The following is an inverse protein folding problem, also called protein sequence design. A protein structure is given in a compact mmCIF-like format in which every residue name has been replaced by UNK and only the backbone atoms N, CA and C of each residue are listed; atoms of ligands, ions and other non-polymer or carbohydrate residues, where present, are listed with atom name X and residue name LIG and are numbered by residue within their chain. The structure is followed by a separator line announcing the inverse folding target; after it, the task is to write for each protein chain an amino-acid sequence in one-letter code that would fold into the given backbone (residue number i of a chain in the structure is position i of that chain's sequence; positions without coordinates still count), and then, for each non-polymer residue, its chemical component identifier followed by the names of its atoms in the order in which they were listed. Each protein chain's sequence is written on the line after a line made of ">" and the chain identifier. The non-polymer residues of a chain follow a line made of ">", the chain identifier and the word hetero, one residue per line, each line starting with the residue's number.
data_IF_852149219030
#
_entry.id   IF_852149219030
#
_cell.length_a   1.000
_cell.length_b   1.000
_cell.length_c   1.000
_cell.angle_alpha   90.00
_cell.angle_beta   90.00
_cell.angle_gamma   90.00
#
_symmetry.space_group_name_H-M   'P 1'
#
loop_
_entity.id
_entity.type
_entity.pdbx_description
1 polymer ?
#
# COMPACT_ATOMS: atom_id res chain seq x y z
N UNK A 1 -2.15 13.28 -9.28
CA UNK A 1 -2.62 12.47 -10.75
C UNK A 1 -1.73 11.62 -10.71
N UNK A 2 -2.93 10.51 -11.04
CA UNK A 2 -1.92 9.16 -11.80
C UNK A 2 -2.44 8.80 -12.88
N UNK A 3 -1.98 7.79 -13.93
CA UNK A 3 -1.88 7.79 -15.68
C UNK A 3 -1.86 6.64 -15.75
N UNK A 4 -2.66 5.57 -16.76
CA UNK A 4 -2.04 4.68 -17.20
C UNK A 4 -2.51 5.03 -18.64
N UNK A 5 -1.29 4.75 -19.51
CA UNK A 5 -1.66 5.07 -21.22
C UNK A 5 -0.97 3.44 -21.50
N UNK A 6 -2.23 2.64 -22.27
CA UNK A 6 -2.07 1.60 -23.08
C UNK A 6 -1.49 0.44 -22.18
N UNK A 7 -1.67 0.47 -20.82
CA UNK A 7 -1.35 -0.62 -20.03
C UNK A 7 -1.60 -1.87 -19.98
N UNK A 8 -0.91 -3.02 -20.45
CA UNK A 8 -0.54 -4.39 -20.54
C UNK A 8 -0.32 -5.16 -19.67
N UNK A 9 -0.18 -5.78 -18.72
CA UNK A 9 0.45 -6.70 -17.92
C UNK A 9 -0.04 -8.35 -18.02
N UNK A 10 0.54 -8.83 -18.47
CA UNK A 10 0.91 -10.73 -18.85
C UNK A 10 1.40 -11.22 -18.09
N UNK A 11 1.13 -12.34 -17.06
CA UNK A 11 1.99 -13.22 -16.49
C UNK A 11 2.45 -14.26 -17.21
N UNK A 12 3.44 -14.75 -16.88
CA UNK A 12 4.35 -16.18 -17.90
C UNK A 12 3.53 -17.03 -17.82
N UNK A 13 1.97 -17.49 -17.70
CA UNK A 13 0.86 -18.10 -18.18
C UNK A 13 0.70 -17.86 -19.57
N UNK A 14 0.69 -16.73 -19.99
CA UNK A 14 0.07 -15.73 -21.59
C UNK A 14 -1.02 -15.44 -20.78
N UNK A 15 -1.68 -15.26 -19.79
CA UNK A 15 -2.63 -14.32 -18.97
C UNK A 15 -2.46 -13.54 -18.51
N UNK A 16 -3.29 -12.34 -19.34
CA UNK A 16 -3.47 -10.96 -19.58
C UNK A 16 -4.48 -10.44 -18.37
N UNK A 17 -3.82 -10.06 -17.23
CA UNK A 17 -4.50 -9.45 -16.00
C UNK A 17 -4.92 -7.81 -16.51
N UNK A 18 -4.12 -7.26 -17.24
CA UNK A 18 -4.55 -6.04 -17.91
C UNK A 18 -4.27 -6.37 -19.46
N UNK A 19 -4.95 -5.21 -19.83
CA UNK A 19 -5.03 -6.05 -21.53
C UNK A 19 -5.33 -4.02 -22.30
N UNK A 20 -4.54 -3.41 -22.33
CA UNK A 20 -4.58 -2.08 -23.46
C UNK A 20 -5.07 -1.09 -22.59
N UNK A 21 -4.94 -1.21 -20.78
CA UNK A 21 -6.02 -0.32 -20.37
C UNK A 21 -5.14 1.45 -20.13
N UNK A 22 -5.86 2.00 -20.14
CA UNK A 22 -5.65 3.75 -20.17
C UNK A 22 -7.24 4.05 -19.11
N UNK A 23 -6.43 5.34 -18.04
CA UNK A 23 -7.27 5.92 -17.18
C UNK A 23 -6.19 7.12 -16.85
N UNK A 24 -6.88 7.97 -16.13
CA UNK A 24 -6.30 8.83 -15.58
C UNK A 24 -6.97 9.47 -14.18
N UNK A 25 -6.56 8.99 -13.03
CA UNK A 25 -7.23 10.32 -11.68
C UNK A 25 -6.53 11.18 -11.09
N UNK A 26 -7.19 12.54 -11.27
CA UNK A 26 -7.14 13.59 -10.96
C UNK A 26 -6.35 13.66 -9.33
N UNK A 27 -5.69 14.53 -8.64
CA UNK A 27 -5.38 14.96 -7.70
C UNK A 27 -7.10 15.46 -7.26
N UNK A 28 -7.10 14.94 -5.61
CA UNK A 28 -8.47 15.12 -4.82
C UNK A 28 -9.64 14.42 -5.42
N UNK A 29 -9.21 13.18 -6.05
CA UNK A 29 -10.78 12.59 -6.63
C UNK A 29 -10.47 11.11 -5.65
N UNK A 30 -12.12 10.49 -5.34
CA UNK A 30 -12.13 9.19 -4.80
C UNK A 30 -12.59 8.20 -5.85
N UNK A 31 -12.01 7.09 -5.90
CA UNK A 31 -11.95 6.22 -7.51
C UNK A 31 -12.56 4.76 -6.90
N UNK A 32 -13.62 4.13 -7.10
CA UNK A 32 -13.48 2.38 -6.59
C UNK A 32 -13.21 1.56 -8.28
N UNK A 33 -12.21 0.76 -7.96
CA UNK A 33 -11.89 0.10 -8.86
C UNK A 33 -13.11 -1.22 -8.60
N UNK A 34 -14.17 -1.45 -9.61
CA UNK A 34 -14.87 -2.34 -9.42
C UNK A 34 -14.85 -3.58 -10.62
N UNK A 35 -15.33 -4.93 -10.20
CA UNK A 35 -15.23 -5.73 -11.23
C UNK A 35 -15.13 -7.30 -10.50
N UNK A 36 -15.46 -8.42 -11.32
CA UNK A 36 -15.51 -9.67 -10.80
C UNK A 36 -14.34 -10.29 -10.73
N UNK A 37 -13.96 -11.18 -9.48
CA UNK A 37 -12.57 -11.79 -8.77
C UNK A 37 -11.92 -12.51 -10.23
N UNK A 38 -10.77 -11.94 -10.64
CA UNK A 38 -9.61 -12.38 -11.53
C UNK A 38 -9.60 -10.93 -12.66
N UNK A 39 -10.62 -9.93 -12.39
CA UNK A 39 -10.57 -8.93 -13.22
C UNK A 39 -9.54 -8.05 -13.39
N UNK A 40 -8.59 -8.10 -12.63
CA UNK A 40 -7.03 -7.62 -12.86
C UNK A 40 -6.82 -6.33 -11.77
N UNK A 41 -8.21 -6.13 -10.75
CA UNK A 41 -8.12 -4.89 -9.95
C UNK A 41 -6.91 -4.77 -9.00
N UNK A 42 -6.41 -6.19 -8.24
CA UNK A 42 -5.11 -6.37 -7.72
C UNK A 42 -3.95 -6.20 -8.65
N UNK A 43 -3.89 -6.66 -9.91
CA UNK A 43 -2.26 -6.20 -10.42
C UNK A 43 -2.90 -4.59 -11.12
N UNK A 44 -3.65 -3.93 -11.44
CA UNK A 44 -3.69 -2.41 -11.03
C UNK A 44 -2.94 -1.87 -9.76
N UNK A 45 -3.47 -2.34 -9.01
CA UNK A 45 -2.93 -1.66 -7.57
C UNK A 45 -1.72 -2.17 -6.98
N UNK A 46 -0.95 -3.73 -7.68
CA UNK A 46 0.27 -3.60 -8.10
C UNK A 46 1.52 -2.99 -8.56
N UNK A 47 0.83 -2.74 -9.55
CA UNK A 47 1.41 -1.66 -10.66
C UNK A 47 1.53 -0.37 -9.79
N UNK A 48 0.76 0.25 -9.14
CA UNK A 48 0.84 1.55 -8.69
C UNK A 48 2.16 1.97 -8.02
N UNK A 49 1.93 0.70 -6.79
CA UNK A 49 3.26 0.57 -5.68
C UNK A 49 4.33 -0.11 -6.20
N UNK A 50 4.76 0.09 -7.31
CA UNK A 50 5.75 -0.87 -7.89
C UNK A 50 5.77 -2.49 -7.48
N UNK A 51 4.98 -3.25 -6.91
CA UNK A 51 5.54 -4.86 -6.50
C UNK A 51 5.16 -5.43 -8.15
N UNK A 52 4.85 -5.04 -9.16
CA UNK A 52 4.80 -5.63 -10.58
C UNK A 52 5.43 -4.20 -11.42
N UNK A 53 5.70 -4.51 -12.60
CA UNK A 53 5.90 -3.63 -14.19
C UNK A 53 5.18 -4.11 -14.94
N UNK A 54 4.55 -3.20 -15.76
CA UNK A 54 3.88 -3.59 -16.99
C UNK A 54 5.18 -4.36 -17.69
N UNK A 55 3.75 -4.87 -18.93
CA UNK A 55 4.41 -5.48 -20.14
C UNK A 55 4.48 -4.85 -20.97
N UNK A 56 3.71 -3.89 -21.16
CA UNK A 56 3.95 -2.63 -21.83
C UNK A 56 2.97 -1.60 -21.68
N UNK A 57 2.90 -0.78 -21.98
CA UNK A 57 2.26 0.78 -21.58
C UNK A 57 3.05 1.37 -20.62
N UNK A 58 2.55 2.23 -20.33
CA UNK A 58 3.12 3.41 -18.87
C UNK A 58 2.40 4.08 -17.96
N UNK A 59 2.82 3.73 -17.12
CA UNK A 59 2.22 4.24 -15.84
C UNK A 59 3.09 4.87 -14.94
N UNK A 60 2.23 6.51 -14.68
CA UNK A 60 3.03 7.51 -14.27
C UNK A 60 2.31 8.06 -12.61
N UNK A 61 2.98 8.43 -12.08
CA UNK A 61 2.38 8.96 -10.51
C UNK A 61 3.17 10.57 -10.45
N UNK A 62 1.87 11.32 -10.33
CA UNK A 62 3.03 12.77 -10.37
C UNK A 62 3.80 12.95 -11.82
N UNK A 63 3.59 12.65 -12.91
CA UNK A 63 4.37 12.73 -13.88
C UNK A 63 5.59 11.72 -14.16
N UNK A 64 6.17 10.76 -12.90
CA UNK A 64 7.28 10.20 -12.90
C UNK A 64 6.88 8.67 -13.63
N UNK A 65 7.01 8.44 -14.35
CA UNK A 65 7.03 6.83 -14.87
C UNK A 65 7.93 5.86 -13.89
N UNK A 66 6.82 5.25 -12.98
CA UNK A 66 7.09 4.48 -12.37
C UNK A 66 7.88 2.78 -12.79
N UNK A 67 7.89 2.65 -14.31
CA UNK A 67 8.12 1.60 -14.30
C UNK A 67 9.52 1.35 -14.89
N UNK A 68 9.96 2.91 -15.07
CA UNK A 68 11.74 3.03 -14.87
C UNK A 68 12.55 3.09 -13.58
N UNK A 69 11.47 3.24 -12.71
CA UNK A 69 12.22 3.09 -11.20
C UNK A 69 13.34 2.08 -10.87
N UNK A 70 14.09 2.18 -10.76
CA UNK A 70 15.55 1.68 -10.04
C UNK A 70 15.25 1.28 -8.34
N UNK A 71 15.26 -0.34 -8.08
CA UNK A 71 14.97 -0.95 -7.09
C UNK A 71 14.96 0.07 -5.94
N UNK A 72 16.45 0.51 -5.67
CA UNK A 72 16.49 2.13 -4.65
C UNK A 72 15.51 2.69 -4.44
N UNK A 73 14.97 3.15 -5.59
CA UNK A 73 13.62 4.90 -5.63
C UNK A 73 12.50 4.03 -5.25
N UNK A 74 12.14 2.94 -5.36
CA UNK A 74 10.61 2.21 -5.47
C UNK A 74 10.47 2.86 -3.80
N UNK A 75 11.31 2.22 -2.64
CA UNK A 75 11.03 2.64 -1.33
C UNK A 75 10.45 4.61 -1.66
N UNK A 76 11.04 5.12 -1.73
CA UNK A 76 10.70 6.68 -1.58
C UNK A 76 9.41 7.17 -2.32
N UNK A 77 8.97 5.86 -3.77
CA UNK A 77 7.48 5.98 -3.86
C UNK A 77 6.64 5.72 -3.06
N UNK A 78 7.01 4.11 -2.27
CA UNK A 78 5.92 3.87 -1.33
C UNK A 78 5.66 4.82 -0.41
N UNK A 79 6.44 5.28 0.26
CA UNK A 79 6.76 6.14 1.24
C UNK A 79 5.75 7.47 0.97
N UNK A 80 5.06 7.87 -0.01
CA UNK A 80 4.80 8.84 -0.58
C UNK A 80 2.90 8.58 -0.69
N UNK A 81 3.17 6.83 -0.61
CA UNK A 81 1.29 6.36 -0.43
C UNK A 81 0.98 5.82 0.85
N UNK A 82 -0.05 6.11 1.36
CA UNK A 82 -0.96 4.94 2.55
C UNK A 82 -1.36 3.99 1.53
N UNK A 83 -0.84 2.29 1.92
CA UNK A 83 -1.21 1.50 1.26
C UNK A 83 -1.81 0.56 2.47
N UNK A 84 -3.09 0.14 2.03
CA UNK A 84 -3.49 -0.93 3.18
C UNK A 84 -4.19 -2.13 2.42
N UNK A 85 -3.56 -3.02 2.81
CA UNK A 85 -3.43 -4.48 2.04
C UNK A 85 -5.16 -5.32 2.96
N UNK A 86 -4.89 -5.77 2.04
CA UNK A 86 -5.75 -6.58 2.21
C UNK A 86 -6.02 -8.28 3.23
N UNK A 87 -4.75 -8.49 3.00
CA UNK A 87 -4.13 -9.50 4.35
C UNK A 87 -3.83 -8.98 5.52
N UNK A 88 -3.63 -7.57 5.75
CA UNK A 88 -3.29 -6.54 6.55
C UNK A 88 -1.40 -6.24 6.88
N UNK A 89 -0.70 -7.65 6.49
CA UNK A 89 0.47 -7.24 6.17
C UNK A 89 0.99 -6.76 7.65
N UNK A 90 0.80 -7.20 8.74
CA UNK A 90 0.81 -7.52 10.24
C UNK A 90 1.92 -8.47 10.46
N UNK A 91 3.21 -7.79 10.92
CA UNK A 91 3.73 -9.00 11.77
C UNK A 91 3.50 -9.53 13.45
N UNK A 92 2.88 -10.85 12.64
CA UNK A 92 2.14 -11.50 13.56
C UNK A 92 2.75 -12.16 15.45
N UNK A 93 4.55 -12.27 15.24
CA UNK A 93 4.69 -12.16 16.52
C UNK A 93 5.23 -10.56 17.32
N UNK A 94 4.42 -9.71 16.35
CA UNK A 94 4.87 -8.52 17.64
C UNK A 94 3.41 -7.76 17.47
N UNK A 95 3.59 -6.92 18.63
CA UNK A 95 2.59 -6.08 19.30
C UNK A 95 2.08 -5.12 18.47
N UNK A 96 1.02 -4.66 18.69
CA UNK A 96 0.35 -3.48 17.88
C UNK A 96 0.72 -2.32 17.61
N UNK A 97 1.80 -1.98 18.91
CA UNK A 97 2.46 -0.67 19.37
C UNK A 97 3.69 -1.17 18.43
N UNK A 98 4.04 -1.93 18.15
CA UNK A 98 5.72 -2.57 17.42
C UNK A 98 5.00 -3.06 15.77
N UNK A 99 4.04 -3.12 15.48
CA UNK A 99 3.82 -3.34 14.07
C UNK A 99 3.82 -1.89 13.54
N UNK A 100 3.40 -0.97 13.90
CA UNK A 100 2.82 0.45 13.75
C UNK A 100 3.97 1.43 13.85
N UNK A 101 4.90 0.77 15.68
CA UNK A 101 6.35 1.94 15.19
C UNK A 101 7.39 0.81 14.21
N UNK A 102 7.58 -0.04 13.65
CA UNK A 102 7.99 -0.49 12.69
C UNK A 102 8.55 0.21 11.67
N UNK A 103 7.19 0.78 11.05
CA UNK A 103 7.52 1.86 9.93
C UNK A 103 8.03 3.10 10.29
N UNK A 104 7.33 3.85 10.93
CA UNK A 104 8.43 4.56 11.72
C UNK A 104 10.14 4.51 12.01
N UNK A 105 10.52 3.65 12.44
CA UNK A 105 11.64 3.08 12.59
C UNK A 105 12.41 3.25 11.77
N UNK A 106 12.10 3.09 10.43
CA UNK A 106 12.77 3.01 9.39
C UNK A 106 12.74 4.29 8.07
N UNK A 107 12.36 5.17 9.17
CA UNK A 107 12.67 6.77 8.95
C UNK A 107 13.32 7.42 9.52
N UNK A 108 14.38 7.04 10.46
CA UNK A 108 15.34 7.57 11.29
C UNK A 108 14.42 9.03 12.41
N UNK A 109 13.71 8.39 12.58
CA UNK A 109 12.70 9.42 13.47
C UNK A 109 13.52 8.77 14.88
N UNK A 110 13.76 9.35 16.18
CA UNK A 110 14.05 9.47 17.50
C UNK A 110 12.81 8.72 18.36
N UNK A 111 13.44 7.93 19.10
CA UNK A 111 12.60 6.91 19.49
C UNK A 111 11.36 7.50 20.63
N UNK A 112 11.70 8.64 21.08
CA UNK A 112 10.40 9.86 22.04
C UNK A 112 9.51 10.21 21.01
N UNK A 113 9.72 10.80 19.18
CA UNK A 113 8.85 10.85 18.73
C UNK A 113 8.04 9.67 18.24
N UNK A 114 8.50 8.85 17.93
CA UNK A 114 8.30 7.35 17.79
C UNK A 114 7.00 7.25 18.59
N UNK A 115 6.69 7.14 19.92
CA UNK A 115 6.19 6.74 20.22
C UNK A 115 4.47 7.54 20.79
N UNK A 116 5.52 9.40 20.61
CA UNK A 116 4.02 10.00 20.12
C UNK A 116 3.29 9.75 18.90
N UNK A 117 3.97 9.35 18.04
CA UNK A 117 3.69 9.35 16.63
C UNK A 117 2.42 7.98 16.78
N UNK A 118 3.23 6.90 17.32
CA UNK A 118 2.20 5.80 17.30
C UNK A 118 1.28 6.12 18.51
N UNK A 119 1.48 6.63 19.29
CA UNK A 119 0.30 6.50 20.65
C UNK A 119 -0.78 7.76 19.66
N UNK A 120 -0.54 8.49 19.07
CA UNK A 120 -1.34 9.50 18.11
C UNK A 120 -1.88 8.40 16.96
N UNK A 121 -1.70 7.76 16.36
CA UNK A 121 -2.44 6.67 15.33
C UNK A 121 -3.45 5.49 15.75
N UNK A 122 -2.55 5.20 17.05
CA UNK A 122 -3.12 4.10 17.79
C UNK A 122 -4.66 4.72 17.81
N UNK A 123 -4.60 6.48 18.94
CA UNK A 123 -6.08 6.73 19.21
C UNK A 123 -6.88 7.35 17.88
N UNK A 124 -6.23 7.52 16.97
CA UNK A 124 -6.97 7.70 16.03
C UNK A 124 -8.06 6.75 15.19
N UNK A 125 -7.45 5.56 15.38
CA UNK A 125 -7.67 4.24 15.06
C UNK A 125 -8.41 3.54 16.23
N UNK A 126 -9.10 3.86 17.37
CA UNK A 126 -9.34 3.52 18.12
C UNK A 126 -8.68 2.33 18.66
N UNK A 127 -7.37 2.21 19.04
CA UNK A 127 -6.76 0.86 19.57
C UNK A 127 -6.21 0.92 20.62
N UNK A 128 -5.85 2.41 21.01
CA UNK A 128 -5.10 2.21 22.08
C UNK A 128 -4.50 1.92 23.49
N UNK A 129 -5.78 1.21 23.38
CA UNK A 129 -6.09 0.27 24.52
C UNK A 129 -5.57 -1.03 24.90
N UNK A 130 -5.51 -1.58 23.15
CA UNK A 130 -4.56 -2.42 22.82
C UNK A 130 -3.28 -2.25 22.08
N UNK A 131 -2.68 -1.71 22.68
CA UNK A 131 -1.14 -1.75 21.97
C UNK A 131 -0.29 -2.32 22.25
N UNK A 132 -0.39 -3.41 23.61
CA UNK A 132 0.21 -4.40 23.68
C UNK A 132 -0.41 -5.45 23.62
N UNK A 133 -1.09 -6.04 23.07
CA UNK A 133 -2.33 -6.92 22.25
C UNK A 133 -1.40 -7.15 21.18
N UNK A 134 -1.16 -8.75 20.66
CA UNK A 134 -0.65 -9.42 18.93
C UNK A 134 -1.94 -9.29 18.06
N UNK A 135 -1.41 -9.38 16.92
CA UNK A 135 -2.25 -9.59 15.60
C UNK A 135 -3.66 -10.70 16.21
N UNK A 136 -2.93 -11.79 16.79
CA UNK A 136 -3.65 -13.39 17.10
C UNK A 136 -5.09 -12.68 18.44
N UNK A 137 -4.76 -11.69 18.89
CA UNK A 137 -5.61 -11.07 19.82
C UNK A 137 -6.91 -10.10 19.25
N UNK A 138 -6.48 -9.90 17.69
CA UNK A 138 -7.46 -8.88 17.60
C UNK A 138 -8.67 -9.32 16.57
N UNK A 139 -9.56 -8.71 16.51
CA UNK A 139 -10.51 -9.03 15.22
C UNK A 139 -10.28 -8.65 14.45
N UNK A 140 -10.45 -9.30 13.01
CA UNK A 140 -10.25 -8.78 11.31
C UNK A 140 -10.34 -7.18 10.87
N UNK A 141 -11.49 -6.32 11.76
CA UNK A 141 -11.66 -5.22 11.73
C UNK A 141 -10.80 -4.47 12.41
N UNK A 142 -10.23 -4.59 13.64
CA UNK A 142 -8.92 -4.40 14.53
C UNK A 142 -7.74 -4.69 13.51
N UNK A 143 -7.47 -5.63 13.37
CA UNK A 143 -6.22 -6.04 12.53
C UNK A 143 -6.30 -4.58 11.19
N UNK A 144 -7.28 -4.70 10.71
CA UNK A 144 -7.24 -3.91 9.47
C UNK A 144 -6.91 -2.24 9.63
N UNK A 145 -7.67 -2.03 11.54
CA UNK A 145 -6.77 -0.13 11.79
C UNK A 145 -5.86 -0.74 12.24
N UNK A 146 -5.54 -1.28 12.77
CA UNK A 146 -3.91 -1.75 12.77
C UNK A 146 -3.15 -1.00 11.73
N UNK A 147 -3.32 -1.60 10.25
CA UNK A 147 -2.59 -1.48 8.92
C UNK A 147 -2.98 -0.12 8.65
N UNK A 148 -3.97 0.33 9.13
CA UNK A 148 -4.02 2.37 8.62
C UNK A 148 -3.76 3.17 9.32
N UNK A 149 -3.30 2.73 10.81
CA UNK A 149 -2.83 3.23 11.85
C UNK A 149 -1.06 3.46 11.50
#
# INVERSE_FOLDING_TARGET
>A
MITFQNVTKRYKNDHYALKNVSLEIHSGEFVFVVGASGAGKSTLMKLLYSEEKPTSGVVSIGGINIAHLTNEKIPNLRRCMGIVFQDYKLLQNQTVYDNVAYVIRTLGISSKEINARVNGALKIVGLHEKMNATPAELSGGEQQRVGLA
#
